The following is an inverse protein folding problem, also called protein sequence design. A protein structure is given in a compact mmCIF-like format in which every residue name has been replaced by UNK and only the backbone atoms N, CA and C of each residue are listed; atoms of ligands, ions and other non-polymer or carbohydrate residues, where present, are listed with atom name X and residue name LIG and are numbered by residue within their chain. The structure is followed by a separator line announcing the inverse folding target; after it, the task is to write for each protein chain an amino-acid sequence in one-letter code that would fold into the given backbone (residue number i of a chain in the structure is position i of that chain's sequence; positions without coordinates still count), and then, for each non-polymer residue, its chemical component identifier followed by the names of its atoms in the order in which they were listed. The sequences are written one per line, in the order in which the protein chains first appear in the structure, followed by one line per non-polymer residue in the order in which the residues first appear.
data_IF_409921868701
#
_entry.id   IF_409921868701
#
_cell.length_a   1.000
_cell.length_b   1.000
_cell.length_c   1.000
_cell.angle_alpha   90.00
_cell.angle_beta   90.00
_cell.angle_gamma   90.00
#
_symmetry.space_group_name_H-M   'P 1'
#
loop_
_entity.id
_entity.type
_entity.pdbx_description
1 polymer ?
#
# COMPACT_ATOMS: atom_id res chain seq x y z
N UNK A 1 0.15 -0.56 -9.00
CA UNK A 1 1.28 0.41 -8.23
C UNK A 1 2.50 0.99 -9.22
N UNK A 2 3.40 0.32 -9.40
CA UNK A 2 3.83 1.60 -11.06
C UNK A 2 3.30 2.80 -11.68
N UNK A 3 2.26 1.60 -12.04
CA UNK A 3 1.16 1.70 -13.68
C UNK A 3 0.33 3.17 -13.06
N UNK A 4 -0.18 3.08 -12.08
CA UNK A 4 -1.01 4.46 -11.36
C UNK A 4 -0.14 5.34 -10.59
N UNK A 5 1.36 5.24 -10.01
CA UNK A 5 2.56 6.48 -9.94
C UNK A 5 2.47 6.62 -11.23
N UNK A 6 2.86 6.49 -12.54
CA UNK A 6 2.94 7.15 -13.25
C UNK A 6 1.72 7.78 -14.30
N UNK A 7 0.58 6.81 -14.36
CA UNK A 7 -0.32 7.71 -14.38
C UNK A 7 -0.88 8.76 -14.05
N UNK A 8 -0.72 8.83 -12.35
CA UNK A 8 -0.66 10.85 -11.42
C UNK A 8 0.06 11.21 -11.85
N UNK A 9 1.30 10.81 -11.95
CA UNK A 9 2.55 11.97 -12.48
C UNK A 9 2.73 12.96 -13.62
N UNK A 10 1.88 11.85 -14.86
CA UNK A 10 1.98 12.56 -16.05
C UNK A 10 0.43 13.42 -16.17
N UNK A 11 -0.28 12.97 -15.23
CA UNK A 11 -1.35 13.95 -15.23
C UNK A 11 -0.88 15.22 -14.20
N UNK A 12 -0.03 15.19 -12.89
CA UNK A 12 0.61 16.66 -12.75
C UNK A 12 1.31 17.69 -13.27
N UNK A 13 1.75 16.54 -14.60
CA UNK A 13 2.90 16.95 -15.33
C UNK A 13 2.24 17.97 -16.54
N UNK A 14 0.45 17.80 -17.04
CA UNK A 14 -0.19 18.18 -17.62
C UNK A 14 -0.51 19.85 -17.49
N UNK A 15 0.03 20.78 -18.10
CA UNK A 15 -0.42 22.26 -18.03
C UNK A 15 -1.77 22.77 -17.83
N UNK A 16 -2.86 21.81 -18.65
CA UNK A 16 -4.02 21.92 -18.89
C UNK A 16 -5.04 21.03 -18.79
N UNK A 17 -4.82 20.41 -17.59
CA UNK A 17 -5.67 19.13 -16.79
C UNK A 17 -6.52 19.67 -15.99
N UNK A 18 -7.62 19.41 -16.46
CA UNK A 18 -8.94 19.37 -15.46
C UNK A 18 -8.13 19.31 -14.28
N UNK A 19 -8.78 20.26 -13.15
CA UNK A 19 -8.14 19.95 -11.87
C UNK A 19 -8.45 19.10 -10.99
N UNK A 20 -9.84 19.03 -11.39
CA UNK A 20 -10.90 18.17 -10.59
C UNK A 20 -10.37 16.54 -11.31
N UNK A 21 -9.74 16.44 -12.38
CA UNK A 21 -9.37 15.31 -12.77
C UNK A 21 -8.19 14.47 -12.02
N UNK A 22 -7.41 15.24 -11.84
CA UNK A 22 -5.93 14.97 -11.05
C UNK A 22 -6.51 14.60 -9.78
N UNK A 23 -7.26 15.25 -9.17
CA UNK A 23 -7.44 14.58 -7.78
C UNK A 23 -8.34 13.41 -7.65
N UNK A 24 -9.05 13.62 -8.76
CA UNK A 24 -10.20 12.04 -8.73
C UNK A 24 -9.19 11.07 -8.80
N UNK A 25 -7.95 10.97 -9.82
CA UNK A 25 -6.84 10.07 -9.91
C UNK A 25 -6.32 9.78 -8.67
N UNK A 26 -5.74 10.67 -8.36
CA UNK A 26 -5.21 10.86 -6.49
C UNK A 26 -6.15 10.00 -6.10
N UNK A 27 -7.41 9.86 -5.85
CA UNK A 27 -8.22 9.88 -4.81
C UNK A 27 -8.39 8.22 -4.71
N UNK A 28 -8.37 8.17 -6.30
CA UNK A 28 -8.53 6.41 -6.72
C UNK A 28 -7.45 5.72 -6.70
N UNK A 29 -6.41 6.46 -6.56
CA UNK A 29 -4.75 5.49 -6.55
C UNK A 29 -4.59 5.56 -4.62
N UNK A 30 -5.16 6.15 -3.88
CA UNK A 30 -4.81 6.33 -2.75
C UNK A 30 -6.10 5.29 -2.36
N UNK A 31 -7.19 5.33 -2.44
CA UNK A 31 -8.24 4.26 -2.39
C UNK A 31 -7.74 2.84 -2.57
N UNK A 32 -7.12 2.80 -3.58
CA UNK A 32 -6.60 1.61 -3.99
C UNK A 32 -5.31 0.67 -3.26
N UNK A 33 -4.13 1.89 -2.49
CA UNK A 33 -3.43 1.75 -2.05
C UNK A 33 -4.22 0.79 -0.30
N UNK A 34 -5.17 2.01 0.12
CA UNK A 34 -5.54 1.74 1.32
C UNK A 34 -6.34 0.51 1.78
N UNK A 35 -6.94 0.29 0.45
CA UNK A 35 -7.76 -1.37 0.67
C UNK A 35 -7.01 -2.49 0.63
N UNK A 36 -5.73 -2.85 0.67
CA UNK A 36 -5.05 -3.62 0.78
C UNK A 36 -4.41 -3.77 2.28
N UNK A 37 -4.14 -2.57 2.89
CA UNK A 37 -3.84 -2.58 4.13
C UNK A 37 -4.78 -2.42 5.25
N UNK A 38 -6.51 -2.39 4.85
CA UNK A 38 -7.73 -2.15 6.04
C UNK A 38 -8.48 -3.87 6.06
N UNK A 39 -9.15 -4.06 6.62
CA UNK A 39 -10.04 -4.81 6.78
C UNK A 39 -11.13 -4.91 5.71
N UNK A 40 -11.12 -5.93 4.39
CA UNK A 40 -11.71 -6.08 3.20
C UNK A 40 -13.17 -5.88 3.35
N UNK A 41 -14.29 -6.37 4.57
CA UNK A 41 -15.38 -5.64 5.21
C UNK A 41 -15.74 -4.33 5.49
N UNK A 42 -14.76 -3.73 5.92
CA UNK A 42 -15.11 -2.21 6.00
C UNK A 42 -15.20 -1.41 4.72
N UNK A 43 -16.79 -0.77 5.06
CA UNK A 43 -16.58 0.59 4.39
C UNK A 43 -16.19 1.08 4.90
N UNK A 44 -15.02 2.11 4.24
CA UNK A 44 -14.02 3.29 4.77
C UNK A 44 -14.02 4.28 3.95
N UNK A 45 -14.56 5.43 4.12
CA UNK A 45 -14.15 6.68 3.47
C UNK A 45 -12.57 6.95 3.69
N UNK A 46 -12.06 7.47 2.68
CA UNK A 46 -10.27 7.32 2.55
C UNK A 46 -9.99 9.33 2.99
N UNK A 47 -11.36 9.50 2.84
CA UNK A 47 -10.79 10.98 3.29
C UNK A 47 -10.90 11.94 4.92
N UNK A 48 -11.51 10.89 5.49
CA UNK A 48 -12.51 11.14 6.77
C UNK A 48 -12.16 10.11 7.97
N UNK A 49 -11.51 9.29 7.77
CA UNK A 49 -10.83 7.97 8.77
C UNK A 49 -9.56 7.82 9.23
N UNK A 50 -9.09 7.46 10.00
CA UNK A 50 -7.62 7.24 10.81
C UNK A 50 -7.60 5.98 9.92
N UNK A 51 -6.73 5.75 9.55
CA UNK A 51 -5.93 4.52 8.50
C UNK A 51 -5.81 3.52 9.50
N UNK A 52 -4.86 3.81 10.55
CA UNK A 52 -4.81 3.17 11.83
C UNK A 52 -5.67 2.00 12.35
N UNK A 53 -6.99 2.50 12.44
CA UNK A 53 -7.99 2.06 13.77
C UNK A 53 -8.56 1.20 12.96
N UNK A 54 -8.42 0.82 11.62
CA UNK A 54 -8.99 0.13 10.43
C UNK A 54 -8.03 -1.45 9.80
N UNK A 55 -6.99 -0.98 9.63
CA UNK A 55 -5.96 -2.07 9.74
C UNK A 55 -6.12 -3.28 10.08
N UNK A 56 -5.68 -4.32 8.81
CA UNK A 56 -6.11 -5.70 8.97
C UNK A 56 -4.60 -5.57 10.01
N UNK A 57 -4.95 -6.73 11.17
CA UNK A 57 -4.11 -7.19 11.79
C UNK A 57 -2.75 -7.63 10.89
N UNK A 58 -2.58 -8.54 9.89
CA UNK A 58 -1.84 -8.95 8.71
C UNK A 58 -2.15 -8.45 7.71
N UNK A 59 -1.71 -7.75 6.68
CA UNK A 59 -2.18 -6.97 5.83
C UNK A 59 -1.25 -8.14 4.73
N UNK A 60 -2.50 -8.17 3.31
CA UNK A 60 -1.11 -8.56 2.55
C UNK A 60 -0.59 -7.53 1.77
N UNK A 61 0.69 -7.26 1.98
CA UNK A 61 1.43 -6.24 1.20
C UNK A 61 2.02 -6.27 0.14
N UNK A 62 1.35 -7.01 -0.83
CA UNK A 62 1.12 -7.50 -2.32
C UNK A 62 2.07 -8.66 -2.66
N UNK A 63 1.58 -8.78 -3.72
CA UNK A 63 2.52 -10.17 -4.82
C UNK A 63 3.83 -10.77 -4.49
N UNK A 64 4.70 -9.46 -4.77
CA UNK A 64 6.13 -9.64 -4.65
C UNK A 64 6.56 -9.67 -3.46
N UNK A 65 5.62 -9.21 -2.47
CA UNK A 65 6.55 -9.43 -0.77
C UNK A 65 5.93 -10.43 -0.65
N UNK A 66 4.50 -11.02 -0.82
CA UNK A 66 4.39 -12.60 -0.23
C UNK A 66 5.37 -13.56 -0.69
N UNK A 67 5.33 -13.58 -2.12
CA UNK A 67 6.45 -14.10 -3.08
C UNK A 67 7.53 -14.24 -2.43
N UNK A 68 8.35 -13.14 -1.88
CA UNK A 68 9.36 -13.44 -1.96
C UNK A 68 10.06 -13.49 -0.10
N UNK A 69 9.12 -13.69 0.45
CA UNK A 69 9.21 -13.80 2.06
C UNK A 69 8.61 -15.50 1.61
N UNK A 70 7.86 -16.03 1.20
CA UNK A 70 7.39 -17.20 0.96
C UNK A 70 8.76 -18.23 0.44
N UNK A 71 9.43 -17.72 -0.71
CA UNK A 71 10.55 -17.96 -1.70
C UNK A 71 12.05 -18.15 0.10
N UNK A 72 12.20 -16.95 0.70
CA UNK A 72 13.00 -16.96 1.18
C UNK A 72 13.34 -17.95 2.52
N UNK A 73 11.58 -18.27 2.91
CA UNK A 73 11.39 -19.06 3.94
C UNK A 73 11.88 -20.60 3.54
N UNK A 74 11.31 -20.94 2.49
CA UNK A 74 11.41 -22.17 1.64
C UNK A 74 12.80 -22.49 1.16
N UNK A 75 13.96 -21.22 1.94
CA UNK A 75 15.00 -21.88 1.02
C UNK A 75 16.16 -22.18 2.17
N UNK A 76 15.62 -22.42 3.62
CA UNK A 76 16.14 -22.29 5.02
C UNK A 76 17.53 -21.62 5.43
N UNK A 77 17.12 -20.52 4.59
CA UNK A 77 18.52 -19.82 5.08
C UNK A 77 18.76 -19.54 6.49
N UNK A 78 19.76 -20.19 7.19
CA UNK A 78 19.89 -19.87 8.12
C UNK A 78 19.62 -18.43 9.51
N UNK A 79 19.65 -17.46 8.75
CA UNK A 79 19.70 -16.21 8.84
C UNK A 79 18.09 -15.74 8.56
N UNK A 80 17.37 -16.10 8.50
CA UNK A 80 15.91 -15.43 7.98
C UNK A 80 15.21 -15.48 8.80
N UNK A 81 14.78 -15.39 10.13
CA UNK A 81 14.10 -15.35 11.43
C UNK A 81 12.50 -14.90 11.03
N UNK A 82 11.47 -15.26 11.99
CA UNK A 82 10.41 -14.25 12.20
C UNK A 82 10.37 -13.09 12.56
N UNK A 83 11.39 -13.03 13.08
CA UNK A 83 11.77 -11.29 13.55
C UNK A 83 11.97 -10.49 12.07
N UNK A 84 12.52 -11.04 11.29
CA UNK A 84 13.36 -10.38 10.45
C UNK A 84 11.65 -9.98 9.26
N UNK A 85 10.73 -11.20 8.96
CA UNK A 85 9.39 -10.89 8.40
C UNK A 85 9.17 -9.52 9.39
N UNK A 86 8.64 -9.89 10.55
CA UNK A 86 7.74 -8.98 11.26
C UNK A 86 8.58 -7.45 10.70
N UNK A 87 9.90 -7.50 11.35
CA UNK A 87 10.19 -6.13 10.79
C UNK A 87 10.33 -5.45 9.39
N UNK A 88 10.44 -6.44 8.72
CA UNK A 88 10.45 -5.96 6.93
C UNK A 88 8.26 -5.64 6.63
N UNK A 89 7.93 -6.20 7.46
CA UNK A 89 6.23 -5.92 7.11
C UNK A 89 6.02 -4.79 8.09
N UNK A 90 6.47 -4.24 8.97
CA UNK A 90 6.14 -3.48 9.76
C UNK A 90 6.82 -1.97 9.22
N UNK A 91 7.91 -2.03 8.61
CA UNK A 91 8.50 -0.71 8.02
C UNK A 91 7.67 -0.46 6.31
N UNK A 92 6.89 -1.71 5.72
CA UNK A 92 6.07 -1.49 5.07
C UNK A 92 4.67 -0.82 5.27
N UNK A 93 4.18 -1.52 6.38
CA UNK A 93 3.11 -0.81 6.90
C UNK A 93 3.34 0.33 7.38
N UNK A 94 4.58 0.96 8.03
CA UNK A 94 4.86 1.85 8.48
C UNK A 94 4.88 3.35 7.51
N UNK A 95 5.53 2.81 6.34
CA UNK A 95 5.69 3.75 5.06
C UNK A 95 4.11 4.14 4.38
N UNK A 96 3.17 3.34 4.18
CA UNK A 96 1.74 3.22 4.67
C UNK A 96 0.88 4.07 4.73
N UNK A 97 1.19 3.86 6.29
CA UNK A 97 0.46 4.73 7.56
C UNK A 97 1.30 6.28 7.22
N UNK A 98 2.39 6.47 6.70
CA UNK A 98 2.89 7.76 6.71
C UNK A 98 2.73 8.58 5.59
N UNK A 99 2.61 7.95 4.77
CA UNK A 99 2.01 8.83 3.23
C UNK A 99 0.68 8.70 3.46
N UNK A 100 -0.61 8.23 4.35
CA UNK A 100 -1.47 8.70 4.45
C UNK A 100 -2.13 9.73 5.58
#
# INVERSE_FOLDING_TARGET
MLADVQKVNKAFEAIDGDQTKLLKDLMTWLSSLVKKVVIPTEQIDVLTFRLVDHMNPKPYLGYLFETYVDNVKAQKNDGFSLANEAEMRESCIRLITTLY
#
